data_IF_774214432685
#
_entry.id   IF_774214432685
#
_cell.length_a   1.000
_cell.length_b   1.000
_cell.length_c   1.000
_cell.angle_alpha   90.00
_cell.angle_beta   90.00
_cell.angle_gamma   90.00
#
_symmetry.space_group_name_H-M   'P 1'
#
loop_
_entity.id
_entity.type
_entity.pdbx_description
1 polymer ?
#
# COMPACT_ATOMS: atom_id res chain seq x y z
N UNK A 1 -37.31 47.80 -56.73
CA UNK A 1 -37.55 47.05 -54.97
C UNK A 1 -36.72 46.06 -54.96
N UNK A 2 -36.18 45.95 -53.77
CA UNK A 2 -35.77 44.51 -52.58
C UNK A 2 -34.39 44.29 -52.64
N UNK A 3 -33.45 44.52 -53.10
CA UNK A 3 -32.04 44.32 -53.14
C UNK A 3 -31.40 43.97 -51.72
N UNK A 4 -31.67 45.66 -50.92
CA UNK A 4 -31.61 45.79 -49.26
C UNK A 4 -33.17 44.62 -48.43
N UNK A 5 -34.56 44.13 -48.98
CA UNK A 5 -34.83 43.49 -48.74
C UNK A 5 -34.61 42.05 -48.48
N UNK A 6 -33.96 41.99 -50.16
CA UNK A 6 -33.24 40.23 -50.02
C UNK A 6 -32.33 40.25 -48.91
N UNK A 7 -31.42 40.98 -49.14
CA UNK A 7 -30.40 40.83 -47.85
C UNK A 7 -30.61 40.97 -46.60
N UNK A 8 -31.59 41.00 -45.74
CA UNK A 8 -32.66 41.62 -44.90
C UNK A 8 -33.21 40.02 -44.25
N UNK A 9 -33.65 39.30 -45.28
CA UNK A 9 -34.39 37.96 -45.26
C UNK A 9 -33.41 36.98 -45.40
N UNK A 10 -32.03 37.19 -46.51
CA UNK A 10 -30.84 36.45 -45.98
C UNK A 10 -30.39 36.06 -45.22
N UNK A 11 -30.54 37.52 -44.52
CA UNK A 11 -29.26 37.79 -42.77
C UNK A 11 -30.18 37.17 -41.81
N UNK A 12 -31.73 37.35 -41.78
CA UNK A 12 -32.78 37.05 -40.93
C UNK A 12 -32.34 35.47 -40.92
N UNK A 13 -32.46 34.45 -42.21
CA UNK A 13 -32.26 33.32 -42.10
C UNK A 13 -30.76 32.83 -41.50
N UNK A 14 -30.15 33.42 -42.29
CA UNK A 14 -28.42 33.38 -41.66
C UNK A 14 -28.26 33.62 -40.08
N UNK A 15 -29.40 34.41 -39.23
CA UNK A 15 -29.58 34.68 -37.80
C UNK A 15 -30.00 33.52 -37.33
N UNK A 16 -30.97 33.00 -37.70
CA UNK A 16 -31.77 31.80 -37.64
C UNK A 16 -31.10 30.71 -37.18
N UNK A 17 -30.28 30.31 -38.21
CA UNK A 17 -29.01 29.28 -38.24
C UNK A 17 -27.61 28.82 -37.13
N UNK A 18 -27.27 30.78 -36.75
CA UNK A 18 -26.51 30.35 -36.38
C UNK A 18 -27.13 30.52 -34.06
N UNK A 19 -28.56 31.11 -34.74
CA UNK A 19 -28.95 30.59 -32.68
C UNK A 19 -28.98 29.01 -32.71
N UNK A 20 -29.15 28.57 -33.73
CA UNK A 20 -29.99 26.97 -33.70
C UNK A 20 -28.56 26.13 -33.51
N UNK A 21 -27.66 26.84 -34.37
CA UNK A 21 -25.85 25.77 -33.97
C UNK A 21 -25.42 26.14 -32.44
N UNK A 22 -25.24 28.04 -31.89
CA UNK A 22 -25.25 28.00 -31.04
C UNK A 22 -25.75 27.03 -29.71
N UNK A 23 -27.09 26.76 -29.68
CA UNK A 23 -28.30 26.28 -28.61
C UNK A 23 -27.54 25.11 -28.62
N UNK A 24 -27.40 24.37 -30.12
CA UNK A 24 -27.19 22.92 -29.75
C UNK A 24 -25.49 22.38 -29.26
N UNK A 25 -24.92 23.31 -29.79
CA UNK A 25 -23.20 23.23 -28.93
C UNK A 25 -23.08 23.85 -27.54
N UNK A 26 -24.00 24.80 -26.87
CA UNK A 26 -24.09 25.02 -25.97
C UNK A 26 -24.53 23.69 -24.36
N UNK A 27 -25.41 22.73 -25.68
CA UNK A 27 -26.39 21.66 -24.86
C UNK A 27 -25.38 20.60 -25.04
N UNK A 28 -24.47 20.53 -25.50
CA UNK A 28 -23.19 19.56 -26.07
C UNK A 28 -22.15 20.17 -25.49
N UNK A 29 -21.73 21.39 -24.78
CA UNK A 29 -21.05 21.47 -23.88
C UNK A 29 -21.40 21.49 -22.26
N UNK A 30 -22.76 21.38 -22.20
CA UNK A 30 -23.49 21.33 -21.17
C UNK A 30 -23.77 20.12 -19.96
N UNK A 31 -24.17 19.52 -21.54
CA UNK A 31 -23.80 17.77 -21.34
C UNK A 31 -22.50 16.48 -21.20
N UNK A 32 -21.58 17.42 -21.79
CA UNK A 32 -20.56 17.55 -21.67
C UNK A 32 -20.20 17.37 -20.08
N UNK A 33 -20.30 18.90 -20.00
CA UNK A 33 -19.84 19.00 -18.44
C UNK A 33 -20.64 18.49 -17.18
N UNK A 34 -22.06 17.70 -17.55
CA UNK A 34 -22.37 17.28 -16.87
C UNK A 34 -22.24 15.80 -16.41
N UNK A 35 -20.97 15.56 -16.81
CA UNK A 35 -20.59 14.02 -16.76
C UNK A 35 -19.55 13.87 -16.26
N UNK A 36 -19.36 14.57 -15.36
CA UNK A 36 -18.25 14.71 -13.81
C UNK A 36 -19.36 15.47 -13.01
N UNK A 37 -19.76 14.84 -11.81
CA UNK A 37 -20.07 15.75 -10.63
C UNK A 37 -19.27 16.36 -9.70
N UNK A 38 -19.66 16.72 -9.14
CA UNK A 38 -18.49 17.68 -7.92
C UNK A 38 -18.78 16.33 -6.87
N UNK A 39 -19.23 15.67 -6.66
CA UNK A 39 -19.28 14.19 -5.95
C UNK A 39 -18.20 13.81 -6.27
N UNK A 40 -17.87 12.99 -7.76
CA UNK A 40 -17.14 12.47 -8.63
C UNK A 40 -15.65 13.06 -8.27
N UNK A 41 -15.16 14.10 -8.34
CA UNK A 41 -14.56 15.15 -8.18
C UNK A 41 -13.79 14.96 -6.66
N UNK A 42 -15.01 14.92 -5.83
CA UNK A 42 -14.86 15.13 -4.03
C UNK A 42 -14.16 13.42 -3.88
N UNK A 43 -14.22 12.64 -4.94
CA UNK A 43 -14.09 10.88 -4.69
C UNK A 43 -12.68 10.73 -5.33
N UNK A 44 -12.77 11.31 -5.97
CA UNK A 44 -10.89 11.07 -7.13
C UNK A 44 -10.19 11.79 -6.52
N UNK A 45 -10.24 13.27 -5.52
CA UNK A 45 -9.71 13.64 -4.91
C UNK A 45 -9.39 13.06 -3.52
N UNK A 46 -10.44 12.75 -2.60
CA UNK A 46 -10.22 11.58 -1.68
C UNK A 46 -9.53 10.44 -2.07
N UNK A 47 -9.60 9.69 -2.79
CA UNK A 47 -8.89 9.06 -3.26
C UNK A 47 -7.20 9.08 -3.71
N UNK A 48 -7.12 10.03 -4.37
CA UNK A 48 -5.55 10.55 -4.79
C UNK A 48 -4.84 10.63 -3.09
N UNK A 49 -5.64 11.35 -2.68
CA UNK A 49 -4.94 11.98 -0.81
C UNK A 49 -5.11 10.31 -0.51
N UNK A 50 -5.97 9.72 0.01
CA UNK A 50 -5.91 8.49 0.25
C UNK A 50 -4.52 7.35 -0.10
N UNK A 51 -4.09 6.88 -1.60
CA UNK A 51 -3.07 7.06 -1.97
C UNK A 51 -1.62 7.54 -1.73
N UNK A 52 -1.95 8.75 -1.66
CA UNK A 52 -0.10 9.33 -1.00
C UNK A 52 -0.48 9.04 0.28
N UNK A 53 -1.15 9.04 1.35
CA UNK A 53 -1.06 9.48 2.41
C UNK A 53 -0.86 7.98 3.30
N UNK A 54 -1.15 6.94 2.99
CA UNK A 54 -1.66 5.44 3.01
C UNK A 54 0.07 4.60 2.94
N UNK A 55 0.97 5.83 3.14
CA UNK A 55 2.38 5.22 3.13
C UNK A 55 3.20 4.90 3.95
N UNK A 56 3.38 3.81 4.18
CA UNK A 56 4.35 2.82 5.28
C UNK A 56 5.77 3.26 5.32
N UNK A 57 6.25 3.88 5.96
CA UNK A 57 7.58 4.08 6.49
C UNK A 57 8.17 2.59 7.31
N UNK A 58 8.96 1.94 6.59
CA UNK A 58 10.05 0.71 7.25
C UNK A 58 11.27 1.66 8.34
N UNK A 59 11.08 1.04 9.61
CA UNK A 59 12.22 1.94 10.05
C UNK A 59 13.20 0.75 10.10
N UNK A 60 13.21 -0.62 10.84
CA UNK A 60 13.80 -1.17 10.72
C UNK A 60 14.05 -2.56 10.58
N UNK A 61 14.81 -3.50 10.11
CA UNK A 61 14.82 -5.12 9.71
C UNK A 61 15.60 -5.67 10.36
N UNK A 62 15.07 -6.84 11.15
CA UNK A 62 15.87 -7.64 11.82
C UNK A 62 15.31 -9.31 11.43
N UNK A 63 16.52 -9.72 10.94
CA UNK A 63 16.52 -11.28 11.13
C UNK A 63 16.88 -12.42 12.28
N UNK A 64 16.50 -13.46 12.70
CA UNK A 64 17.02 -14.29 13.23
C UNK A 64 16.96 -15.69 12.23
N UNK A 65 18.43 -16.01 12.60
CA UNK A 65 18.98 -17.46 12.20
C UNK A 65 18.46 -18.19 13.01
N UNK A 66 18.66 -19.14 11.91
CA UNK A 66 18.03 -21.02 12.24
C UNK A 66 18.87 -21.59 11.56
N UNK A 67 19.51 -22.73 12.33
CA UNK A 67 19.77 -23.67 11.83
C UNK A 67 19.07 -25.09 10.97
N UNK A 68 19.07 -25.36 9.95
CA UNK A 68 18.22 -26.28 9.20
C UNK A 68 19.30 -27.39 8.43
N UNK A 69 19.21 -28.52 8.23
CA UNK A 69 19.92 -29.22 7.57
C UNK A 69 21.65 -28.96 7.83
N UNK A 70 21.80 -28.62 9.03
CA UNK A 70 23.27 -28.50 9.12
C UNK A 70 23.82 -26.70 8.61
N UNK A 71 22.93 -25.91 7.83
CA UNK A 71 23.35 -24.57 7.42
C UNK A 71 22.66 -23.77 7.97
N UNK A 72 23.31 -22.31 8.35
CA UNK A 72 22.49 -20.96 9.28
C UNK A 72 22.13 -20.47 8.02
N UNK A 73 20.40 -20.35 7.93
CA UNK A 73 19.72 -19.58 7.14
C UNK A 73 19.18 -18.76 8.43
N UNK A 74 18.38 -17.68 7.57
CA UNK A 74 17.77 -16.25 7.81
C UNK A 74 16.23 -17.04 7.51
N UNK A 75 15.15 -17.16 8.81
CA UNK A 75 14.23 -18.10 8.62
C UNK A 75 12.97 -16.69 8.77
N UNK A 76 13.24 -16.24 10.01
CA UNK A 76 12.28 -15.02 10.41
C UNK A 76 12.57 -13.80 10.18
N UNK A 77 11.94 -12.88 9.64
CA UNK A 77 12.21 -11.55 9.59
C UNK A 77 11.04 -10.45 10.41
N UNK A 78 11.75 -10.04 11.20
CA UNK A 78 10.39 -8.77 11.46
C UNK A 78 10.89 -7.09 10.90
N UNK A 79 9.94 -6.78 10.27
CA UNK A 79 10.04 -5.61 9.62
C UNK A 79 8.92 -4.16 10.57
N UNK A 80 9.77 -3.50 11.02
CA UNK A 80 9.24 -2.40 11.81
C UNK A 80 8.77 -1.12 10.86
N UNK A 81 7.46 -1.05 11.07
CA UNK A 81 6.60 -0.02 10.36
C UNK A 81 5.93 1.01 10.84
N UNK A 82 5.91 1.93 10.35
CA UNK A 82 4.92 3.44 10.41
C UNK A 82 4.26 3.67 9.79
N UNK A 83 3.10 4.35 9.97
CA UNK A 83 2.73 5.14 9.03
C UNK A 83 2.82 6.57 8.69
N UNK A 84 3.12 7.25 7.80
CA UNK A 84 4.05 8.53 7.87
C UNK A 84 2.97 9.47 7.95
N UNK A 85 1.69 9.50 7.50
CA UNK A 85 0.51 10.75 7.97
C UNK A 85 -0.65 9.61 9.09
N UNK A 86 -1.48 10.52 9.38
CA UNK A 86 -2.60 9.33 10.10
C UNK A 86 -3.54 9.31 9.31
N UNK A 87 -4.34 8.28 8.62
CA UNK A 87 -4.74 7.83 8.08
C UNK A 87 -5.21 6.02 8.42
N UNK A 88 -6.47 6.07 7.95
CA UNK A 88 -6.94 4.25 7.96
C UNK A 88 -6.31 3.54 7.08
N UNK A 89 -4.89 2.47 7.35
CA UNK A 89 -4.44 1.70 6.65
C UNK A 89 -4.88 0.16 6.96
N UNK A 90 -5.47 -0.11 5.86
CA UNK A 90 -6.90 -1.94 6.51
C UNK A 90 -5.74 -2.92 5.72
N UNK A 91 -5.16 -3.06 7.37
CA UNK A 91 -3.56 -4.51 6.82
C UNK A 91 -4.24 -5.44 6.49
N UNK A 92 -5.56 -5.35 6.25
CA UNK A 92 -6.42 -6.67 5.75
C UNK A 92 -6.10 -7.38 4.40
N UNK A 93 -6.18 -5.29 3.48
CA UNK A 93 -6.02 -5.31 2.27
C UNK A 93 -4.40 -5.40 1.73
N UNK A 94 -3.30 -5.23 2.62
CA UNK A 94 -2.26 -5.41 2.86
C UNK A 94 -1.39 -6.73 2.10
N UNK A 95 -0.68 -6.52 0.62
CA UNK A 95 -0.03 -7.65 0.25
C UNK A 95 1.40 -7.44 0.58
N UNK A 96 2.58 -8.51 0.87
CA UNK A 96 4.11 -8.62 0.81
C UNK A 96 4.43 -9.39 -0.26
N UNK A 97 5.19 -8.66 -0.94
CA UNK A 97 5.87 -9.74 -2.06
C UNK A 97 7.05 -9.75 -1.26
N UNK A 98 7.83 -11.25 -1.10
CA UNK A 98 9.41 -11.45 -1.34
C UNK A 98 9.78 -11.73 -2.72
N UNK A 99 11.08 -11.51 -3.10
CA UNK A 99 11.82 -12.30 -3.98
C UNK A 99 13.26 -11.93 -3.90
N UNK A 100 14.09 -13.19 -4.29
CA UNK A 100 15.51 -14.00 -4.15
C UNK A 100 15.88 -13.63 -5.63
N UNK A 101 15.54 -13.08 -6.73
CA UNK A 101 15.39 -12.78 -7.79
C UNK A 101 15.12 -14.05 -8.99
N UNK A 102 15.22 -15.41 -8.05
CA UNK A 102 14.25 -16.43 -8.89
C UNK A 102 13.00 -16.95 -8.64
N UNK A 103 12.47 -16.52 -7.42
CA UNK A 103 11.41 -16.96 -6.85
C UNK A 103 10.53 -15.54 -6.48
N UNK A 104 9.40 -15.47 -6.61
CA UNK A 104 8.03 -14.65 -6.35
C UNK A 104 7.28 -15.37 -5.19
N UNK A 105 7.26 -14.80 -4.17
CA UNK A 105 6.26 -15.10 -2.91
C UNK A 105 5.23 -13.96 -3.03
N UNK A 106 4.24 -14.25 -2.52
CA UNK A 106 2.78 -13.44 -2.15
C UNK A 106 2.72 -13.50 -0.80
N UNK A 107 2.77 -13.31 0.27
CA UNK A 107 1.97 -13.23 1.78
C UNK A 107 1.03 -12.18 1.67
N UNK A 108 -0.39 -12.94 2.71
CA UNK A 108 -1.24 -12.61 2.77
C UNK A 108 -1.06 -12.10 4.18
N UNK A 109 -1.63 -11.43 4.98
CA UNK A 109 -2.30 -10.99 6.14
C UNK A 109 -3.30 -12.62 6.85
N UNK A 110 -3.15 -12.87 7.98
CA UNK A 110 -3.70 -13.98 8.54
C UNK A 110 -4.55 -13.71 9.55
N UNK A 111 -4.85 -12.41 9.66
CA UNK A 111 -5.97 -12.31 10.54
C UNK A 111 -5.22 -11.67 12.15
N UNK A 112 -4.40 -12.16 12.00
CA UNK A 112 -3.24 -12.04 13.83
C UNK A 112 -2.56 -10.59 14.08
N UNK A 113 -3.28 -9.97 15.07
CA UNK A 113 -2.46 -8.78 15.60
C UNK A 113 -2.15 -9.14 17.23
N UNK A 114 -0.57 -9.14 17.67
CA UNK A 114 -0.89 -8.99 19.32
C UNK A 114 -0.14 -7.50 19.30
N UNK A 115 -0.41 -7.70 20.81
CA UNK A 115 1.09 -6.63 21.33
C UNK A 115 2.37 -7.45 21.84
N UNK A 116 3.34 -6.97 21.59
CA UNK A 116 4.50 -7.41 22.17
C UNK A 116 4.43 -7.09 23.37
N UNK A 117 4.02 -6.67 24.58
CA UNK A 117 3.87 -6.67 25.73
C UNK A 117 5.58 -6.96 25.82
N UNK A 118 5.45 -7.82 27.19
CA UNK A 118 6.57 -8.24 27.64
C UNK A 118 7.31 -9.10 27.41
N UNK A 119 7.29 -10.01 26.02
CA UNK A 119 7.60 -10.53 25.38
C UNK A 119 9.07 -10.45 24.05
N UNK A 120 9.73 -10.80 24.44
CA UNK A 120 11.02 -10.66 23.36
C UNK A 120 10.68 -11.25 22.06
N UNK A 121 10.84 -10.14 21.05
CA UNK A 121 10.67 -10.05 19.75
C UNK A 121 10.21 -11.07 18.84
N UNK A 122 11.19 -12.58 18.82
CA UNK A 122 11.31 -13.65 17.85
C UNK A 122 11.31 -14.94 19.12
N UNK A 123 10.46 -14.44 20.46
CA UNK A 123 10.45 -15.65 21.16
C UNK A 123 8.55 -15.52 21.52
N UNK A 124 7.78 -14.44 20.71
CA UNK A 124 6.62 -14.17 21.41
C UNK A 124 5.68 -15.34 20.28
N UNK A 125 4.81 -16.31 21.06
CA UNK A 125 3.87 -17.02 20.53
C UNK A 125 3.13 -17.23 19.63
N UNK A 126 2.61 -15.52 18.95
CA UNK A 126 2.49 -15.30 17.55
C UNK A 126 3.39 -16.11 16.52
N UNK A 127 4.80 -15.99 16.86
CA UNK A 127 5.30 -16.41 15.63
C UNK A 127 5.12 -17.88 15.47
N UNK A 128 3.81 -19.05 16.23
CA UNK A 128 3.56 -20.02 15.76
C UNK A 128 2.61 -20.39 15.06
N UNK A 129 2.05 -19.31 14.78
CA UNK A 129 0.67 -18.79 13.67
C UNK A 129 1.10 -17.78 12.26
N UNK A 130 2.11 -17.73 12.37
CA UNK A 130 3.02 -17.35 10.83
C UNK A 130 3.27 -18.71 10.14
N UNK A 131 2.76 -18.52 9.34
CA UNK A 131 3.08 -20.19 8.01
C UNK A 131 3.51 -19.41 6.82
N UNK A 132 3.95 -19.71 6.14
CA UNK A 132 5.32 -19.71 5.10
C UNK A 132 3.69 -19.18 4.10
N UNK A 133 3.41 -17.93 3.29
CA UNK A 133 2.12 -17.30 2.32
C UNK A 133 1.63 -16.93 3.66
N UNK A 134 2.37 -16.42 4.54
CA UNK A 134 0.96 -15.37 5.62
C UNK A 134 2.14 -14.61 6.35
N UNK A 135 1.81 -13.35 6.28
CA UNK A 135 2.33 -12.35 7.43
C UNK A 135 1.34 -12.12 8.75
N UNK A 136 2.07 -11.64 9.99
CA UNK A 136 0.92 -11.26 11.04
C UNK A 136 1.86 -9.76 11.06
N UNK A 137 1.10 -9.37 12.52
CA UNK A 137 1.43 -7.56 13.02
C UNK A 137 1.80 -8.01 14.88
N UNK A 138 2.67 -7.58 15.00
CA UNK A 138 3.36 -7.42 16.42
C UNK A 138 3.28 -6.01 17.04
N UNK A 139 2.29 -4.98 17.21
CA UNK A 139 2.61 -4.51 17.36
C UNK A 139 3.03 -3.39 18.96
N UNK A 140 3.78 -2.69 18.87
CA UNK A 140 4.84 -1.68 19.86
C UNK A 140 4.34 -0.68 20.33
N UNK A 141 3.67 0.18 19.42
CA UNK A 141 3.20 1.30 19.82
C UNK A 141 1.82 1.59 19.32
N UNK A 142 0.69 1.87 19.87
CA UNK A 142 -0.80 1.58 19.90
C UNK A 142 -1.45 1.61 20.45
N UNK A 143 -2.06 3.54 20.99
CA UNK A 143 -2.46 4.17 22.37
C UNK A 143 -4.45 3.83 21.94
N UNK A 144 -4.63 3.18 20.52
CA UNK A 144 -6.24 2.95 20.64
C UNK A 144 -6.63 1.55 20.61
N UNK A 145 -5.64 0.50 20.14
CA UNK A 145 -5.35 -0.54 19.67
C UNK A 145 -5.89 -1.10 18.52
N UNK A 146 -5.77 0.17 17.85
CA UNK A 146 -6.70 -0.23 16.56
C UNK A 146 -5.86 -1.24 15.53
N UNK A 147 -4.78 -1.60 15.80
CA UNK A 147 -4.13 -2.64 15.05
C UNK A 147 -4.49 -4.17 15.48
N UNK A 148 -4.68 -4.33 16.85
CA UNK A 148 -5.04 -5.47 17.14
C UNK A 148 -6.56 -5.76 17.06
N UNK A 149 -7.39 -4.63 17.34
CA UNK A 149 -8.92 -5.11 17.39
C UNK A 149 -9.60 -4.77 16.01
N UNK A 150 -9.21 -3.43 15.10
CA UNK A 150 -9.99 -3.56 13.88
C UNK A 150 -8.63 -3.90 12.69
N UNK A 151 -7.48 -3.93 12.93
CA UNK A 151 -6.58 -4.83 12.40
C UNK A 151 -6.23 -3.43 11.11
N UNK A 152 -6.49 -2.31 11.53
CA UNK A 152 -5.72 -0.57 10.85
C UNK A 152 -4.52 -0.27 11.33
N UNK A 153 -3.88 0.27 11.13
CA UNK A 153 -2.81 1.18 11.14
C UNK A 153 -3.52 2.80 11.32
N UNK A 154 -3.59 3.53 11.87
CA UNK A 154 -4.67 4.71 11.81
C UNK A 154 -3.64 6.41 12.27
N UNK A 155 -2.72 6.12 13.32
CA UNK A 155 -2.42 7.09 13.73
C UNK A 155 -0.38 7.14 13.49
N UNK A 156 0.18 8.34 12.92
CA UNK A 156 0.97 8.47 12.70
C UNK A 156 2.28 7.66 13.81
N UNK A 157 1.37 7.86 15.02
CA UNK A 157 2.40 7.55 16.39
C UNK A 157 2.42 6.01 16.69
N UNK A 158 1.82 5.20 15.65
CA UNK A 158 1.60 3.81 15.57
C UNK A 158 2.81 2.66 15.23
N UNK A 159 3.61 2.37 15.42
CA UNK A 159 4.82 1.32 15.18
C UNK A 159 4.06 -0.31 15.68
N UNK A 160 4.08 -1.05 14.68
CA UNK A 160 4.39 -2.23 14.86
C UNK A 160 5.12 -3.22 13.48
N UNK A 161 5.79 -4.25 14.01
CA UNK A 161 6.35 -5.88 13.23
C UNK A 161 5.61 -6.24 12.67
N UNK A 162 5.64 -6.26 11.17
CA UNK A 162 5.04 -7.26 9.73
C UNK A 162 6.14 -8.49 10.57
N UNK A 163 5.47 -9.59 10.92
CA UNK A 163 6.35 -10.93 11.09
C UNK A 163 6.05 -11.87 10.14
N UNK A 164 7.35 -12.16 9.34
CA UNK A 164 7.39 -13.10 8.31
C UNK A 164 8.45 -14.34 8.60
N UNK A 165 7.76 -15.44 7.92
CA UNK A 165 8.52 -16.67 7.52
C UNK A 165 8.74 -17.06 6.19
N UNK A 166 10.28 -17.35 6.08
CA UNK A 166 10.62 -17.85 5.02
C UNK A 166 10.41 -19.01 5.35
N UNK A 167 9.85 -20.13 3.90
CA UNK A 167 10.46 -21.18 3.40
C UNK A 167 11.65 -21.31 3.16
N UNK A 168 12.35 -22.77 3.20
CA UNK A 168 13.18 -23.19 2.93
C UNK A 168 13.60 -22.83 1.53
N UNK A 169 13.05 -22.44 0.77
CA UNK A 169 13.39 -22.18 -0.82
C UNK A 169 13.84 -20.54 -1.52
N UNK A 170 13.29 -19.37 -0.41
CA UNK A 170 13.57 -18.04 0.35
C UNK A 170 14.53 -17.76 0.97
N UNK A 171 14.84 -18.69 1.82
CA UNK A 171 14.98 -18.67 3.45
C UNK A 171 16.76 -18.40 2.78
N UNK A 172 17.33 -17.30 3.35
CA UNK A 172 18.43 -16.24 3.15
C UNK A 172 19.66 -17.29 3.81
N UNK A 173 20.63 -17.67 3.11
CA UNK A 173 22.01 -17.87 3.78
C UNK A 173 22.79 -16.89 3.77
N UNK A 174 24.04 -16.87 4.00
CA UNK A 174 25.05 -16.11 3.88
C UNK A 174 25.43 -15.48 2.75
N UNK A 175 25.11 -13.93 2.46
CA UNK A 175 25.62 -13.53 1.25
C UNK A 175 24.65 -13.55 0.06
N UNK A 176 23.42 -13.95 0.04
CA UNK A 176 21.81 -13.93 -0.38
C UNK A 176 21.38 -12.59 -0.11
N UNK A 177 20.58 -12.04 -0.95
CA UNK A 177 19.92 -11.17 -1.16
C UNK A 177 18.42 -11.53 -1.32
N UNK A 178 17.42 -10.91 -0.80
CA UNK A 178 16.28 -10.38 -0.73
C UNK A 178 15.40 -9.24 -0.72
N UNK A 179 14.72 -8.89 -1.98
CA UNK A 179 13.79 -8.10 -1.98
C UNK A 179 12.69 -8.42 -0.87
N UNK A 180 12.20 -7.16 -0.62
CA UNK A 180 10.73 -7.01 -0.13
C UNK A 180 10.16 -6.13 -0.30
N UNK A 181 8.74 -6.55 -0.88
CA UNK A 181 7.92 -5.35 -1.33
C UNK A 181 6.36 -5.57 -0.60
N UNK A 182 6.36 -4.07 0.36
CA UNK A 182 5.12 -3.84 1.43
C UNK A 182 4.26 -3.16 0.22
N UNK A 183 2.93 -3.57 -0.20
CA UNK A 183 1.72 -2.73 -0.94
C UNK A 183 0.55 -2.93 -0.12
N UNK A 184 0.44 -1.65 0.58
CA UNK A 184 -0.78 -1.27 1.46
C UNK A 184 -1.42 -1.06 0.15
N UNK A 185 -3.09 -1.09 0.22
CA UNK A 185 -4.30 -0.97 -0.19
C UNK A 185 -5.56 0.01 0.18
N UNK A 186 -5.83 1.26 -0.13
CA UNK A 186 -5.06 1.89 -1.03
C UNK A 186 -3.20 2.42 -0.82
N UNK A 187 -2.63 2.55 -1.39
CA UNK A 187 -1.18 3.46 -1.27
C UNK A 187 0.02 2.90 -2.01
N UNK A 188 0.71 3.52 -1.98
CA UNK A 188 2.19 3.71 -2.84
C UNK A 188 2.55 2.28 -2.25
N UNK A 189 3.39 1.10 -3.21
CA UNK A 189 4.50 0.20 -2.53
C UNK A 189 5.79 0.64 -2.00
N UNK A 190 6.15 0.13 -1.18
CA UNK A 190 7.41 -0.03 -1.01
C UNK A 190 8.35 -0.83 -0.91
N UNK A 191 9.14 -1.10 -1.70
CA UNK A 191 10.73 -2.44 -2.02
C UNK A 191 11.78 -1.80 -1.81
N UNK A 192 12.36 -2.61 -0.25
CA UNK A 192 13.94 -2.62 0.35
C UNK A 192 14.57 -4.28 -0.14
N UNK A 193 15.55 -3.53 -0.35
CA UNK A 193 16.63 -4.85 -0.46
C UNK A 193 17.57 -5.32 0.28
N UNK A 194 17.59 -6.45 0.96
CA UNK A 194 18.08 -6.79 2.62
C UNK A 194 19.28 -8.02 1.65
N UNK A 195 20.59 -8.08 2.56
CA UNK A 195 21.56 -8.56 2.52
C UNK A 195 21.50 -9.86 3.26
N UNK A 196 21.95 -11.02 3.27
CA UNK A 196 22.57 -11.56 4.27
C UNK A 196 23.67 -11.36 5.09
N UNK A 197 23.77 -10.72 6.17
CA UNK A 197 25.12 -10.96 6.81
C UNK A 197 25.81 -11.58 7.37
N UNK A 198 27.22 -12.01 7.33
CA UNK A 198 27.99 -13.18 7.99
C UNK A 198 27.56 -13.51 9.55
N UNK A 199 26.38 -14.98 9.90
CA UNK A 199 26.03 -15.71 11.05
C UNK A 199 26.69 -15.58 12.40
N UNK A 200 27.52 -14.43 12.72
CA UNK A 200 27.77 -14.00 13.84
C UNK A 200 27.08 -14.01 15.29
N UNK A 201 25.64 -13.35 14.81
CA UNK A 201 24.90 -13.67 16.06
C UNK A 201 23.53 -13.87 15.46
N UNK A 202 22.96 -14.85 16.54
CA UNK A 202 21.56 -15.23 16.16
C UNK A 202 20.52 -14.25 15.22
N UNK A 203 20.68 -13.19 15.82
CA UNK A 203 19.46 -12.10 15.68
C UNK A 203 20.24 -10.96 14.99
N UNK A 204 20.32 -10.61 13.64
CA UNK A 204 21.64 -9.53 12.82
C UNK A 204 20.10 -8.25 12.32
N UNK A 205 20.43 -7.55 12.14
CA UNK A 205 19.63 -6.24 11.62
C UNK A 205 20.15 -6.09 10.09
N UNK A 206 19.29 -6.24 9.31
CA UNK A 206 19.31 -6.01 7.45
C UNK A 206 19.33 -5.08 6.89
N UNK A 207 18.72 -3.86 7.71
CA UNK A 207 17.76 -2.82 7.43
C UNK A 207 17.69 -1.14 8.73
N UNK A 208 18.77 -0.28 8.34
CA UNK A 208 18.56 0.59 9.41
C UNK A 208 17.52 1.92 8.41
#
# INVERSE_FOLDING_TARGET
MNDQAKLGIFAGILLIGFILIGAVSASVILTGSKNISEEDLNKITNEVVDEICSYLQIKHIVGKYQTIQGEEKIQKIAILIKPLVSQDIDVSRMTIELSNGEQLRLLFYNGLAESLNFHSLFEHPLWDSVTPGTFSLLSTIDDDNSIITSHVINKNTDMTFILLKLPDDIAMKYGDELRVTILPSPGMGRTVTLESPLSTKHVVTLYE
#
